data_IF_014741388117
#
_entry.id   IF_014741388117
#
_cell.length_a   1.000
_cell.length_b   1.000
_cell.length_c   1.000
_cell.angle_alpha   90.00
_cell.angle_beta   90.00
_cell.angle_gamma   90.00
#
_symmetry.space_group_name_H-M   'P 1'
#
loop_
_entity.id
_entity.type
_entity.pdbx_description
1 polymer ?
#
# COMPACT_ATOMS: atom_id res chain seq x y z
N UNK A 1 -2.08 -9.66 -19.88
CA UNK A 1 -3.13 -10.02 -19.25
C UNK A 1 -3.34 -8.82 -17.79
N UNK A 2 -2.33 -8.10 -17.18
CA UNK A 2 -2.93 -6.74 -16.55
C UNK A 2 -3.48 -5.48 -17.31
N UNK A 3 -3.30 -5.18 -18.87
CA UNK A 3 -3.57 -4.84 -19.65
C UNK A 3 -5.48 -4.88 -19.82
N UNK A 4 -5.47 -5.87 -19.53
CA UNK A 4 -7.13 -6.73 -19.74
C UNK A 4 -7.72 -5.95 -18.36
N UNK A 5 -7.22 -6.03 -17.13
CA UNK A 5 -8.06 -5.68 -16.14
C UNK A 5 -7.68 -3.55 -16.30
N UNK A 6 -6.57 -2.98 -16.47
CA UNK A 6 -6.52 -2.17 -16.80
C UNK A 6 -7.76 -1.54 -17.69
N UNK A 7 -7.98 -2.14 -18.32
CA UNK A 7 -9.22 -1.84 -19.62
C UNK A 7 -10.41 -1.86 -18.95
N UNK A 8 -10.85 -3.22 -18.04
CA UNK A 8 -12.21 -3.26 -16.70
C UNK A 8 -12.16 -1.60 -16.15
N UNK A 9 -10.91 -1.57 -15.55
CA UNK A 9 -11.01 -0.34 -14.78
C UNK A 9 -11.10 0.98 -15.86
N UNK A 10 -10.50 1.10 -16.98
CA UNK A 10 -10.80 2.49 -18.07
C UNK A 10 -11.79 2.15 -18.63
N UNK A 11 -12.64 1.25 -18.57
CA UNK A 11 -14.12 1.26 -18.99
C UNK A 11 -15.67 1.91 -18.09
N UNK A 12 -14.97 1.45 -17.05
CA UNK A 12 -15.79 2.16 -15.31
C UNK A 12 -15.42 3.72 -15.15
N UNK A 13 -14.51 4.51 -15.81
CA UNK A 13 -14.30 5.38 -15.52
C UNK A 13 -15.24 6.58 -16.94
N UNK A 14 -16.10 6.11 -17.59
CA UNK A 14 -16.59 6.98 -18.43
C UNK A 14 -18.00 7.58 -17.90
N UNK A 15 -17.49 9.42 -17.97
CA UNK A 15 -18.44 10.17 -17.26
C UNK A 15 -19.62 10.28 -17.96
N UNK A 16 -20.59 9.04 -17.35
CA UNK A 16 -22.46 9.36 -17.86
C UNK A 16 -22.92 8.34 -16.88
N UNK A 17 -23.74 8.48 -15.85
CA UNK A 17 -24.75 7.97 -15.21
C UNK A 17 -24.66 6.45 -14.41
N UNK A 18 -24.67 6.98 -13.14
CA UNK A 18 -25.07 5.78 -12.08
C UNK A 18 -24.22 5.10 -11.60
N UNK A 19 -23.48 5.40 -11.30
CA UNK A 19 -21.87 4.23 -10.82
C UNK A 19 -21.11 4.59 -9.70
N UNK A 20 -22.04 4.44 -8.39
CA UNK A 20 -21.40 4.37 -7.37
C UNK A 20 -20.76 2.61 -6.68
N UNK A 21 -21.43 2.05 -7.21
CA UNK A 21 -22.05 0.29 -7.35
C UNK A 21 -20.71 -0.33 -8.14
N UNK A 22 -20.08 0.05 -9.32
CA UNK A 22 -18.85 -0.75 -9.99
C UNK A 22 -17.43 -0.44 -9.68
N UNK A 23 -17.37 0.33 -8.79
CA UNK A 23 -15.82 0.39 -8.39
C UNK A 23 -15.95 -0.74 -7.12
N UNK A 24 -16.60 -1.12 -6.29
CA UNK A 24 -16.90 -1.91 -5.28
C UNK A 24 -17.05 -3.16 -5.67
N UNK A 25 -17.96 -3.46 -6.81
CA UNK A 25 -18.20 -4.75 -8.09
C UNK A 25 -16.90 -5.07 -8.42
N UNK A 26 -16.44 -4.69 -9.03
CA UNK A 26 -14.81 -4.72 -9.46
C UNK A 26 -14.17 -5.23 -9.03
N UNK A 27 -13.81 -4.42 -7.56
CA UNK A 27 -13.30 -4.95 -6.24
C UNK A 27 -13.16 -6.28 -5.65
N UNK A 28 -14.49 -6.46 -5.29
CA UNK A 28 -15.07 -8.23 -5.36
C UNK A 28 -15.01 -8.62 -6.46
N UNK A 29 -14.93 -8.75 -7.35
CA UNK A 29 -14.47 -9.61 -8.85
C UNK A 29 -12.95 -9.90 -8.48
N UNK A 30 -12.20 -8.74 -8.80
CA UNK A 30 -10.83 -8.96 -8.83
C UNK A 30 -10.42 -9.56 -7.21
N UNK A 31 -10.94 -9.69 -5.71
CA UNK A 31 -10.87 -10.62 -4.62
C UNK A 31 -11.05 -11.88 -4.96
N UNK A 32 -11.84 -12.16 -6.15
CA UNK A 32 -12.15 -13.58 -6.00
C UNK A 32 -11.44 -14.19 -6.95
N UNK A 33 -10.65 -13.34 -7.84
CA UNK A 33 -9.61 -13.25 -9.07
C UNK A 33 -7.94 -13.53 -8.29
N UNK A 34 -7.35 -14.94 -8.98
CA UNK A 34 -5.67 -14.45 -8.34
C UNK A 34 -5.11 -13.30 -8.55
N UNK A 35 -5.62 -11.94 -8.88
CA UNK A 35 -4.98 -11.04 -9.15
C UNK A 35 -3.94 -10.25 -8.13
N UNK A 36 -4.23 -10.31 -6.52
CA UNK A 36 -3.51 -10.04 -5.86
C UNK A 36 -2.10 -11.00 -6.18
N UNK A 37 -2.25 -12.53 -6.13
CA UNK A 37 -0.74 -13.19 -5.89
C UNK A 37 0.10 -12.58 -7.53
N UNK A 38 -0.82 -12.53 -8.90
CA UNK A 38 -0.39 -12.36 -9.97
C UNK A 38 0.48 -10.75 -9.94
N UNK A 39 -0.24 -9.89 -9.19
CA UNK A 39 0.31 -8.50 -9.23
C UNK A 39 1.62 -8.48 -8.23
N UNK A 40 1.38 -9.23 -7.16
CA UNK A 40 2.59 -9.33 -5.92
C UNK A 40 3.76 -10.15 -6.79
N UNK A 41 3.19 -11.24 -7.69
CA UNK A 41 4.62 -12.01 -8.59
C UNK A 41 5.42 -10.77 -9.80
N UNK A 42 4.70 -10.23 -10.22
CA UNK A 42 5.03 -8.93 -11.00
C UNK A 42 5.70 -7.57 -10.08
N UNK A 43 5.29 -7.64 -8.83
CA UNK A 43 6.01 -6.51 -8.26
C UNK A 43 7.29 -7.00 -7.96
N UNK A 44 7.03 -8.10 -7.76
CA UNK A 44 8.91 -8.62 -7.32
C UNK A 44 9.80 -8.90 -8.57
N UNK A 45 9.52 -9.51 -9.59
CA UNK A 45 10.52 -9.40 -10.58
C UNK A 45 9.99 -9.00 -11.99
N UNK A 46 9.02 -7.99 -12.31
CA UNK A 46 8.69 -7.29 -13.37
C UNK A 46 9.85 -6.29 -13.84
N UNK A 47 9.87 -5.83 -15.15
CA UNK A 47 9.59 -4.80 -15.08
C UNK A 47 9.66 -3.90 -14.63
N UNK A 48 10.37 -2.31 -14.43
CA UNK A 48 9.88 -1.21 -13.88
C UNK A 48 8.25 -0.52 -13.82
N UNK A 49 8.32 -0.64 -15.10
CA UNK A 49 6.60 -0.68 -16.10
C UNK A 49 5.48 -1.43 -15.47
N UNK A 50 6.05 -2.44 -15.42
CA UNK A 50 4.96 -3.66 -15.30
C UNK A 50 4.92 -3.35 -13.41
N UNK A 51 5.88 -3.35 -12.27
CA UNK A 51 6.06 -3.11 -11.24
C UNK A 51 5.53 -1.93 -11.23
N UNK A 52 5.09 -1.06 -11.99
CA UNK A 52 4.46 0.11 -11.31
C UNK A 52 3.24 0.03 -12.06
N UNK A 53 2.64 -0.32 -12.69
CA UNK A 53 1.46 -0.70 -12.92
C UNK A 53 0.48 -1.65 -11.63
N UNK A 54 1.33 -3.16 -12.08
CA UNK A 54 0.91 -3.96 -10.88
C UNK A 54 0.77 -3.10 -9.15
N UNK A 55 1.85 -2.36 -9.20
CA UNK A 55 1.78 -1.39 -7.47
C UNK A 55 0.17 -0.54 -7.73
N UNK A 56 0.24 -0.14 -8.53
CA UNK A 56 -1.03 0.41 -9.17
C UNK A 56 -2.43 0.07 -8.89
N UNK A 57 -2.88 -1.51 -9.09
CA UNK A 57 -3.92 -2.23 -9.37
C UNK A 57 -3.87 -2.49 -7.68
N UNK A 58 -2.64 -3.12 -6.76
CA UNK A 58 -2.68 -3.48 -5.59
C UNK A 58 -2.64 -2.35 -4.71
N UNK A 59 -2.41 -1.03 -4.87
CA UNK A 59 -3.21 0.38 -4.16
C UNK A 59 -4.47 0.22 -4.46
N UNK A 60 -4.78 0.21 -5.71
CA UNK A 60 -6.73 0.33 -5.70
C UNK A 60 -7.03 -0.54 -5.46
N UNK A 61 -7.06 -1.69 -5.25
CA UNK A 61 -7.34 -2.95 -3.93
C UNK A 61 -7.50 -2.38 -2.91
N UNK A 62 -6.17 -1.80 -2.51
CA UNK A 62 -6.20 -1.07 -0.88
C UNK A 62 -7.08 -0.26 -0.60
N UNK A 63 -7.05 0.60 -1.46
CA UNK A 63 -7.59 2.15 -1.27
C UNK A 63 -9.22 1.67 -0.79
N UNK A 64 -9.99 0.32 -1.10
CA UNK A 64 -11.09 0.16 -0.99
C UNK A 64 -11.38 -1.03 0.35
N UNK A 65 -12.40 -0.57 1.63
CA UNK A 65 -12.26 -1.01 2.71
C UNK A 65 -12.67 -2.70 2.35
N UNK A 66 -13.40 -2.91 1.40
CA UNK A 66 -13.44 -4.32 1.01
C UNK A 66 -11.81 -5.30 1.16
N UNK A 67 -11.19 -4.72 -0.12
CA UNK A 67 -9.46 -4.79 -0.17
C UNK A 67 -8.74 -4.20 1.11
N UNK A 68 -8.70 -4.16 1.70
CA UNK A 68 -7.84 -3.74 2.57
C UNK A 68 -8.29 -5.06 3.78
N UNK A 69 -9.55 -4.81 4.00
CA UNK A 69 -10.22 -6.13 4.83
C UNK A 69 -9.82 -7.22 4.16
N UNK A 70 -9.64 -7.75 3.12
CA UNK A 70 -9.34 -8.68 2.70
C UNK A 70 -7.99 -9.77 2.75
N UNK A 71 -6.55 -8.63 2.63
CA UNK A 71 -5.38 -8.58 2.28
C UNK A 71 -4.81 -8.39 4.25
N UNK A 72 -5.88 -7.96 5.09
CA UNK A 72 -5.66 -7.67 6.20
C UNK A 72 -6.31 -8.90 7.31
N UNK A 73 -6.90 -9.79 6.74
CA UNK A 73 -7.85 -10.66 6.96
C UNK A 73 -6.64 -11.83 7.99
N UNK A 74 -5.78 -12.69 6.93
CA UNK A 74 -5.04 -13.24 7.52
C UNK A 74 -3.32 -12.61 7.91
N UNK A 75 -2.51 -12.86 8.52
CA UNK A 75 -1.94 -12.89 8.39
C UNK A 75 -0.49 -13.02 7.51
N UNK A 76 -0.79 -14.68 6.87
CA UNK A 76 -0.30 -14.92 5.76
C UNK A 76 -0.05 -13.55 4.33
N UNK A 77 -1.61 -13.79 4.14
CA UNK A 77 -1.91 -12.64 3.10
C UNK A 77 -1.12 -11.07 3.57
N UNK A 78 -1.61 -10.29 4.57
CA UNK A 78 -0.54 -9.31 5.06
C UNK A 78 1.07 -9.15 5.09
N UNK A 79 1.63 -10.42 5.58
CA UNK A 79 2.93 -10.75 5.40
C UNK A 79 3.59 -10.54 4.17
N UNK A 80 2.88 -11.71 2.85
CA UNK A 80 3.26 -11.69 1.94
C UNK A 80 3.50 -10.31 1.06
N UNK A 81 2.21 -9.29 0.84
CA UNK A 81 2.41 -8.23 0.53
C UNK A 81 3.48 -7.18 1.28
N UNK A 82 3.64 -7.21 2.35
CA UNK A 82 4.75 -6.42 3.47
C UNK A 82 5.98 -6.47 3.05
N UNK A 83 6.24 -8.17 2.76
CA UNK A 83 7.11 -8.56 2.26
C UNK A 83 7.80 -7.93 1.34
N UNK A 84 6.95 -8.03 0.01
CA UNK A 84 7.42 -8.19 -1.41
C UNK A 84 7.62 -6.33 -1.37
N UNK A 85 6.79 -5.59 -0.95
CA UNK A 85 6.98 -4.10 -0.36
C UNK A 85 8.03 -3.52 0.20
N UNK A 86 8.21 -4.23 1.00
CA UNK A 86 9.88 -4.28 1.72
C UNK A 86 11.14 -4.24 0.74
N UNK A 87 11.15 -5.42 -0.63
CA UNK A 87 11.86 -5.90 -1.07
C UNK A 87 12.18 -4.39 -1.92
N UNK A 88 11.12 -3.97 -2.52
CA UNK A 88 10.63 -3.12 -3.40
C UNK A 88 11.46 -1.47 -2.84
N UNK A 89 11.16 -1.24 -1.22
CA UNK A 89 11.56 -0.75 -1.31
C UNK A 89 13.17 -0.71 -1.10
N UNK A 90 13.61 -1.44 -0.88
CA UNK A 90 14.96 -1.65 -0.94
C UNK A 90 15.81 -1.92 -2.44
N UNK A 91 14.89 -1.74 -3.18
CA UNK A 91 15.58 -1.84 -4.69
C UNK A 91 15.27 -0.59 -5.23
N UNK A 92 14.33 0.29 -4.76
CA UNK A 92 13.73 1.87 -4.88
C UNK A 92 15.36 2.55 -4.27
N UNK A 93 15.79 2.09 -2.92
CA UNK A 93 17.16 2.84 -2.76
C UNK A 93 18.58 2.68 -3.11
N UNK A 94 18.26 1.88 -4.28
CA UNK A 94 19.76 1.24 -5.26
C UNK A 94 19.08 2.29 -6.39
N UNK A 95 17.91 2.04 -7.09
CA UNK A 95 17.68 2.57 -8.16
C UNK A 95 16.65 3.31 -8.22
N UNK A 96 16.58 4.92 -8.25
CA UNK A 96 15.44 5.49 -7.47
C UNK A 96 14.42 5.75 -8.76
N UNK A 97 12.94 5.70 -8.31
CA UNK A 97 11.79 5.50 -9.66
C UNK A 97 10.73 6.62 -8.05
N UNK A 98 10.75 7.75 -8.70
CA UNK A 98 9.71 8.23 -7.39
C UNK A 98 8.42 8.06 -8.11
N UNK A 99 7.73 7.45 -9.39
CA UNK A 99 6.50 6.75 -9.67
C UNK A 99 5.93 5.90 -8.76
N UNK A 100 7.08 4.79 -8.77
CA UNK A 100 7.09 3.88 -8.00
C UNK A 100 6.61 3.80 -6.62
N UNK A 101 7.74 4.34 -5.97
CA UNK A 101 8.12 5.01 -4.91
C UNK A 101 6.42 5.59 -4.37
N UNK A 102 6.13 6.50 -4.91
CA UNK A 102 4.67 7.41 -4.83
C UNK A 102 3.57 6.31 -4.29
N UNK A 103 3.57 4.76 -4.96
CA UNK A 103 2.66 4.23 -5.42
C UNK A 103 3.27 3.08 -4.27
N UNK A 104 4.19 2.61 -3.86
CA UNK A 104 4.25 1.78 -2.59
C UNK A 104 4.44 2.74 -1.17
N UNK A 105 4.81 3.95 -0.69
CA UNK A 105 4.48 4.89 0.07
C UNK A 105 2.94 4.69 0.28
N UNK A 106 2.26 5.19 -0.66
CA UNK A 106 0.65 5.12 -0.58
C UNK A 106 -0.40 3.66 -0.04
N UNK A 107 0.49 2.46 -0.83
CA UNK A 107 0.44 1.03 -0.10
C UNK A 107 0.24 1.06 1.53
N UNK A 108 1.60 1.80 1.92
CA UNK A 108 2.06 1.21 2.97
C UNK A 108 1.04 2.01 4.21
N UNK A 109 1.21 3.65 3.95
CA UNK A 109 0.05 4.59 4.21
C UNK A 109 -1.55 3.87 4.35
N UNK A 110 -2.07 3.38 3.93
CA UNK A 110 -3.18 2.70 3.63
C UNK A 110 -3.28 1.09 4.57
N UNK A 111 -2.34 0.51 4.21
CA UNK A 111 -2.31 -0.64 5.54
C UNK A 111 -2.30 -0.15 6.51
N UNK A 112 -1.39 1.20 7.19
CA UNK A 112 -1.32 1.46 8.31
C UNK A 112 -2.71 2.08 9.25
N UNK A 113 -3.45 2.15 7.92
CA UNK A 113 -5.40 2.17 8.38
C UNK A 113 -6.04 0.98 8.91
N UNK A 114 -5.32 0.09 9.01
CA UNK A 114 -5.89 -1.33 9.92
C UNK A 114 -5.20 -1.44 10.51
N UNK A 115 -5.79 -1.78 12.09
CA UNK A 115 -5.27 -2.02 13.52
C UNK A 115 -4.07 -2.95 13.67
N UNK A 116 -4.36 -3.89 13.02
CA UNK A 116 -3.73 -5.34 12.99
C UNK A 116 -2.54 -4.97 12.61
N UNK A 117 -2.56 -4.46 10.93
CA UNK A 117 -1.52 -4.29 9.98
C UNK A 117 -0.42 -3.14 10.40
N UNK A 118 -0.91 -2.43 11.21
CA UNK A 118 -0.36 -1.16 11.61
C UNK A 118 0.51 -1.63 13.09
N UNK A 119 0.45 -2.15 13.85
CA UNK A 119 1.03 -3.02 14.83
C UNK A 119 2.23 -4.24 13.92
N UNK A 120 1.66 -4.95 12.72
CA UNK A 120 2.93 -5.56 12.45
C UNK A 120 3.76 -4.69 11.01
N UNK A 121 3.10 -3.82 10.96
CA UNK A 121 3.59 -2.56 10.41
C UNK A 121 5.28 -2.06 11.56
N UNK A 122 4.47 -1.85 12.69
CA UNK A 122 5.63 -1.19 13.62
C UNK A 122 7.11 -1.90 13.73
N UNK A 123 7.19 -3.64 13.34
CA UNK A 123 8.26 -4.48 13.37
C UNK A 123 8.58 -4.46 11.89
N UNK A 124 8.29 -4.37 11.07
CA UNK A 124 8.57 -4.38 9.69
C UNK A 124 8.73 -3.69 8.22
N UNK A 125 8.30 -2.47 9.09
CA UNK A 125 8.62 -1.34 8.09
C UNK A 125 10.16 -0.82 7.42
N UNK A 126 10.73 -0.68 6.73
CA UNK A 126 11.90 -0.82 6.70
C UNK A 126 12.69 0.46 6.75
N UNK A 127 13.71 0.33 7.06
CA UNK A 127 14.15 1.91 7.67
C UNK A 127 14.30 2.97 6.41
N UNK A 128 14.69 2.34 5.28
CA UNK A 128 14.71 3.82 4.52
C UNK A 128 13.70 4.12 3.94
N UNK A 129 12.08 4.18 4.82
CA UNK A 129 10.86 4.35 5.03
C UNK A 129 10.94 5.61 5.72
N UNK A 130 11.88 5.20 6.83
CA UNK A 130 12.45 6.43 8.20
C UNK A 130 13.31 6.78 8.41
N UNK A 131 14.37 6.82 7.63
CA UNK A 131 15.83 7.78 7.21
C UNK A 131 15.69 8.16 6.16
N UNK A 132 16.53 9.11 5.94
CA UNK A 132 16.74 10.22 5.18
C UNK A 132 16.81 9.59 3.13
N UNK A 133 16.87 8.73 3.04
CA UNK A 133 16.78 7.22 1.69
C UNK A 133 16.25 8.02 1.03
N UNK A 134 15.31 8.34 0.88
CA UNK A 134 14.23 9.08 -0.02
C UNK A 134 13.85 10.52 -0.44
N UNK A 135 14.62 11.66 0.58
CA UNK A 135 14.88 13.01 0.47
C UNK A 135 14.92 13.77 -0.79
N UNK A 136 15.95 12.95 -1.05
CA UNK A 136 16.07 13.38 -3.00
C UNK A 136 15.08 13.43 -3.53
N UNK A 137 14.51 12.05 -3.91
CA UNK A 137 13.88 11.82 -4.60
C UNK A 137 12.84 12.10 -4.48
N UNK A 138 12.26 12.41 -3.30
CA UNK A 138 11.11 12.99 -2.84
C UNK A 138 11.30 14.75 -2.70
N UNK A 139 11.98 15.46 -3.40
CA UNK A 139 11.98 16.77 -3.12
C UNK A 139 10.85 17.56 -3.51
N UNK A 140 10.52 17.40 -4.25
CA UNK A 140 9.77 17.73 -5.48
C UNK A 140 8.06 17.12 -5.24
N UNK A 141 8.10 16.03 -4.95
CA UNK A 141 7.01 15.72 -4.41
C UNK A 141 6.31 15.76 -2.89
N UNK A 142 5.74 16.96 -2.64
CA UNK A 142 5.13 17.32 -1.34
C UNK A 142 4.05 16.37 -1.27
N UNK A 143 3.42 15.29 -1.63
CA UNK A 143 2.14 14.71 -1.52
C UNK A 143 2.61 13.37 -1.16
N UNK A 144 3.43 12.85 -1.78
CA UNK A 144 4.17 11.41 -1.34
C UNK A 144 4.93 11.55 0.07
N UNK A 145 5.52 12.73 0.47
CA UNK A 145 6.38 13.41 1.28
C UNK A 145 5.22 13.31 2.44
N UNK A 146 4.25 14.13 2.37
CA UNK A 146 2.86 14.17 3.69
C UNK A 146 2.69 12.73 4.20
N UNK A 147 2.22 11.77 2.75
CA UNK A 147 2.16 10.39 3.39
C UNK A 147 2.86 9.64 4.18
N UNK A 148 3.83 9.90 3.92
CA UNK A 148 5.10 9.20 4.49
C UNK A 148 5.16 9.99 6.22
N UNK A 149 5.15 10.79 5.89
CA UNK A 149 4.99 11.56 7.26
C UNK A 149 3.55 11.03 8.23
N UNK A 150 2.33 11.17 7.35
CA UNK A 150 1.19 10.55 8.42
C UNK A 150 1.59 8.94 8.13
N UNK A 151 1.99 8.09 7.80
CA UNK A 151 2.31 6.62 7.70
C UNK A 151 3.29 6.78 9.27
N UNK A 152 4.58 7.44 9.37
CA UNK A 152 4.99 7.15 10.56
C UNK A 152 4.46 7.75 12.28
N UNK A 153 3.63 8.87 11.81
CA UNK A 153 2.51 9.43 12.54
C UNK A 153 1.79 8.29 13.54
N UNK A 154 0.79 7.16 12.29
CA UNK A 154 -0.06 6.59 12.44
C UNK A 154 0.74 5.03 13.22
N UNK A 155 2.15 4.64 13.05
CA UNK A 155 2.99 4.26 13.34
C UNK A 155 3.04 4.18 15.09
N UNK A 156 3.49 5.41 15.07
CA UNK A 156 3.27 6.46 16.59
C UNK A 156 2.05 6.41 17.54
N UNK A 157 0.94 6.53 17.00
CA UNK A 157 -0.46 7.07 17.49
C UNK A 157 -0.65 5.49 17.72
N UNK A 158 -0.48 4.33 18.46
CA UNK A 158 -0.52 3.57 19.28
C UNK A 158 0.02 3.05 20.33
N UNK A 159 1.02 3.84 20.89
CA UNK A 159 1.57 3.60 22.34
C UNK A 159 0.72 3.24 23.64
N UNK A 160 -0.85 2.59 23.35
CA UNK A 160 -2.27 2.98 24.73
C UNK A 160 -1.95 2.08 24.98
N UNK A 161 -1.58 1.14 25.71
CA UNK A 161 -2.18 -0.46 26.40
C UNK A 161 -2.63 -0.29 27.91
N UNK A 162 -3.40 -0.06 28.51
CA UNK A 162 -4.16 -1.15 29.11
C UNK A 162 -5.35 -0.80 29.80
N UNK A 163 -6.20 -1.75 29.87
CA UNK A 163 -7.65 -1.72 30.05
C UNK A 163 -7.70 -1.32 32.02
N UNK A 164 -6.64 -0.66 32.22
CA UNK A 164 -6.59 0.19 33.42
C UNK A 164 -6.06 1.56 33.43
N UNK A 165 -5.95 1.51 32.32
CA UNK A 165 -6.14 3.02 31.52
C UNK A 165 -5.14 4.25 31.95
N UNK A 166 -3.90 3.92 32.25
CA UNK A 166 -2.96 4.94 32.84
C UNK A 166 -1.59 4.93 31.45
N UNK A 167 -1.80 5.92 31.30
CA UNK A 167 -0.25 6.61 30.32
C UNK A 167 1.06 6.66 30.83
N UNK A 168 1.53 5.70 30.84
CA UNK A 168 3.19 5.74 30.75
C UNK A 168 4.06 7.16 30.07
N UNK A 169 4.81 7.91 31.29
CA UNK A 169 5.57 9.32 30.81
C UNK A 169 6.61 9.63 29.76
N UNK A 170 6.55 10.03 28.81
CA UNK A 170 7.85 10.17 28.49
C UNK A 170 8.70 10.20 28.68
N UNK A 171 10.01 9.43 28.26
CA UNK A 171 11.25 9.60 29.16
C UNK A 171 12.12 10.38 28.18
#
# INVERSE_FOLDING_TARGET
MLWRYCSVWHHTRKPGALVKTDEQEVINFLLTTEIIPLCLRIMESGSELSKTVATFILQKILLDDTGLAYICQTYERFSHVAMILGKMVLQLSKEPSARLLKHVVRCYLRLSDNPRAREALRQCLPDQLKDTTFNQVLKDDTTTKRWLQQLVKNLQEGQVTDPRGIPLPPQ
#
